data_IF_697797603986
#
_entry.id   IF_697797603986
#
_cell.length_a   1.000
_cell.length_b   1.000
_cell.length_c   1.000
_cell.angle_alpha   90.00
_cell.angle_beta   90.00
_cell.angle_gamma   90.00
#
_symmetry.space_group_name_H-M   'P 1'
#
loop_
_entity.id
_entity.type
_entity.pdbx_description
1 polymer ?
#
# COMPACT_ATOMS: atom_id res chain seq x y z
N UNK A 1 -22.41 2.01 -1.87
CA UNK A 1 -22.21 1.22 -2.78
C UNK A 1 -21.15 0.50 -1.93
N UNK A 2 -21.44 -0.91 -1.82
CA UNK A 2 -20.25 -1.39 -0.99
C UNK A 2 -19.99 -2.43 -2.24
N UNK A 3 -18.72 -2.14 -2.76
CA UNK A 3 -18.01 -3.36 -4.05
C UNK A 3 -18.14 -4.42 -3.31
N UNK A 4 -18.45 -5.34 -3.70
CA UNK A 4 -18.15 -7.11 -3.23
C UNK A 4 -17.43 -7.68 -2.94
N UNK A 5 -17.41 -8.82 -1.72
CA UNK A 5 -16.55 -9.23 -0.78
C UNK A 5 -16.03 -9.91 -2.00
N UNK A 6 -14.53 -9.80 -2.31
CA UNK A 6 -13.88 -9.99 -3.39
C UNK A 6 -13.13 -11.27 -2.75
N UNK A 7 -13.49 -12.40 -2.33
CA UNK A 7 -13.34 -13.96 -1.46
C UNK A 7 -12.19 -13.60 0.04
N UNK A 8 -12.20 -12.45 0.12
CA UNK A 8 -11.48 -12.05 1.27
C UNK A 8 -12.12 -11.20 2.35
N UNK A 9 -11.62 -11.36 3.57
CA UNK A 9 -11.64 -10.74 4.97
C UNK A 9 -12.50 -8.93 5.00
N UNK A 10 -12.60 -8.60 3.88
CA UNK A 10 -12.49 -6.93 3.52
C UNK A 10 -13.36 -6.46 2.36
N UNK A 11 -13.83 -5.04 2.33
CA UNK A 11 -14.54 -4.69 1.08
C UNK A 11 -13.95 -3.27 1.17
N UNK A 12 -13.60 -2.14 0.17
CA UNK A 12 -13.35 -0.81 -0.71
C UNK A 12 -14.91 -0.28 -0.20
N UNK A 13 -14.82 0.86 0.19
CA UNK A 13 -15.43 1.73 0.45
C UNK A 13 -15.51 3.08 0.49
N UNK A 14 -16.35 3.45 -0.64
CA UNK A 14 -16.27 5.37 -0.47
C UNK A 14 -17.45 6.15 -0.14
N UNK A 15 -16.82 7.08 0.35
CA UNK A 15 -17.87 7.96 1.07
C UNK A 15 -17.34 9.80 0.91
N UNK A 16 -18.12 10.17 0.07
CA UNK A 16 -17.48 11.72 0.17
C UNK A 16 -16.44 11.62 -0.66
N UNK A 17 -16.25 10.83 -1.95
CA UNK A 17 -15.40 10.67 -2.74
C UNK A 17 -14.14 10.37 -2.32
N UNK A 18 -13.67 9.61 -0.74
CA UNK A 18 -12.86 9.18 -0.31
C UNK A 18 -12.81 7.83 0.15
N UNK A 19 -11.80 7.22 -0.10
CA UNK A 19 -11.65 5.42 -0.26
C UNK A 19 -11.00 5.19 1.29
N UNK A 20 -12.04 3.80 1.75
CA UNK A 20 -11.02 3.12 2.86
C UNK A 20 -11.67 2.06 2.85
N UNK A 21 -11.23 0.91 3.90
CA UNK A 21 -12.11 0.12 3.54
C UNK A 21 -12.57 -0.91 5.03
N UNK A 22 -13.39 -1.88 5.23
CA UNK A 22 -14.40 -2.41 5.87
C UNK A 22 -13.52 -3.84 6.11
N UNK A 23 -14.24 -4.80 7.33
CA UNK A 23 -14.26 -6.05 7.41
C UNK A 23 -15.64 -6.68 7.14
N UNK A 24 -15.07 -7.50 6.78
CA UNK A 24 -16.94 -8.72 6.86
C UNK A 24 -18.01 -8.73 8.13
N UNK A 25 -17.89 -7.65 9.16
CA UNK A 25 -18.57 -7.17 10.19
C UNK A 25 -19.10 -5.83 9.82
N UNK A 26 -19.04 -5.16 8.94
CA UNK A 26 -19.11 -3.87 8.39
C UNK A 26 -18.24 -2.86 9.09
N UNK A 27 -16.97 -3.40 9.94
CA UNK A 27 -16.46 -2.64 10.38
C UNK A 27 -15.14 -1.80 9.99
N UNK A 28 -15.00 -0.39 10.42
CA UNK A 28 -14.16 0.12 9.17
C UNK A 28 -12.74 -0.22 9.83
N UNK A 29 -11.65 -0.42 8.91
CA UNK A 29 -10.57 -0.90 9.54
C UNK A 29 -9.54 0.71 8.96
N UNK A 30 -10.14 0.92 7.46
CA UNK A 30 -9.16 2.15 6.99
C UNK A 30 -10.50 3.22 6.75
N UNK A 31 -10.92 4.39 7.93
CA UNK A 31 -11.35 5.34 7.57
C UNK A 31 -11.27 5.90 6.01
N UNK A 32 -12.79 5.89 5.16
CA UNK A 32 -11.97 6.96 4.23
C UNK A 32 -11.87 8.34 4.28
N UNK A 33 -10.56 8.18 3.61
CA UNK A 33 -9.69 9.46 3.70
C UNK A 33 -8.61 9.25 2.60
N UNK A 34 -8.22 8.61 2.07
CA UNK A 34 -7.53 7.96 0.54
C UNK A 34 -8.16 8.46 -0.41
N UNK A 35 -7.98 8.73 -1.47
CA UNK A 35 -8.16 9.34 -3.02
C UNK A 35 -8.65 7.45 -4.08
N UNK A 36 -7.57 6.51 -3.26
CA UNK A 36 -8.07 5.28 -3.54
C UNK A 36 -7.05 4.20 -2.49
N UNK A 37 -7.77 3.34 -2.91
CA UNK A 37 -7.28 1.90 -2.46
C UNK A 37 -7.32 0.64 -3.33
N UNK A 38 -6.12 0.02 -3.52
CA UNK A 38 -5.98 -1.67 -3.84
C UNK A 38 -5.86 -2.33 -2.74
N UNK A 39 -6.83 -3.33 -3.23
CA UNK A 39 -7.08 -4.47 -2.32
C UNK A 39 -6.95 -5.83 -3.05
N UNK A 40 -5.57 -6.75 -2.44
CA UNK A 40 -5.24 -7.74 -3.53
C UNK A 40 -5.45 -9.04 -2.43
N UNK A 41 -6.41 -10.01 -2.97
CA UNK A 41 -6.93 -11.07 -1.91
C UNK A 41 -5.51 -11.72 -1.32
N UNK A 42 -4.30 -12.14 -2.10
CA UNK A 42 -3.76 -12.95 -1.76
C UNK A 42 -2.54 -12.22 -0.83
N UNK A 43 -2.37 -11.05 -0.82
CA UNK A 43 -1.67 -9.67 0.25
C UNK A 43 -1.72 -9.46 1.27
N UNK A 44 -1.15 -9.59 2.09
CA UNK A 44 -1.59 -8.69 3.27
C UNK A 44 -1.07 -7.16 4.02
N UNK A 45 -0.67 -6.78 2.40
CA UNK A 45 -0.41 -5.04 2.19
C UNK A 45 -1.25 -4.64 1.46
N UNK A 46 -1.90 -3.45 1.64
CA UNK A 46 -3.39 -2.64 1.22
C UNK A 46 -2.52 -1.62 0.80
N UNK A 47 -2.40 -1.07 -0.68
CA UNK A 47 -1.80 -0.29 -1.47
C UNK A 47 -2.58 1.40 -0.99
N UNK A 48 -2.42 2.44 -0.87
CA UNK A 48 -2.85 3.47 -0.57
C UNK A 48 -2.42 4.68 -1.29
N UNK A 49 -3.64 5.60 -1.93
CA UNK A 49 -3.96 6.64 -2.62
C UNK A 49 -4.03 7.99 -1.93
N UNK A 50 -3.05 8.89 -1.98
CA UNK A 50 -3.67 10.05 -1.93
C UNK A 50 -2.46 11.49 -2.18
N UNK A 51 -3.06 12.37 -2.73
CA UNK A 51 -2.75 13.58 -3.30
C UNK A 51 -1.39 12.92 -4.34
N UNK A 52 -2.03 12.30 -5.43
CA UNK A 52 -0.72 11.62 -6.40
C UNK A 52 0.26 10.77 -5.64
N UNK A 53 0.07 11.10 -4.27
CA UNK A 53 1.14 9.72 -3.57
C UNK A 53 1.12 8.63 -3.20
N UNK A 54 1.51 7.46 -3.30
CA UNK A 54 1.47 6.43 -2.55
C UNK A 54 1.92 6.02 -1.70
N UNK A 55 1.50 4.93 -1.02
CA UNK A 55 1.90 4.25 0.41
C UNK A 55 0.93 2.92 0.61
N UNK A 56 1.46 2.35 1.84
CA UNK A 56 0.70 0.96 1.87
C UNK A 56 0.77 0.77 3.57
N UNK A 57 -0.38 0.16 3.82
CA UNK A 57 -0.85 0.01 4.89
C UNK A 57 -0.91 -1.88 5.20
N UNK A 58 -0.53 -2.02 6.53
CA UNK A 58 -1.02 -3.47 6.59
C UNK A 58 -2.58 -3.82 6.54
N UNK A 59 -3.59 -4.73 6.62
CA UNK A 59 -4.89 -5.24 6.84
C UNK A 59 -5.41 -5.25 8.38
N UNK A 60 -4.49 -4.48 9.02
CA UNK A 60 -5.52 -3.97 10.11
C UNK A 60 -5.59 -2.64 9.81
N UNK A 61 -5.01 -1.63 9.30
CA UNK A 61 -5.03 -0.51 8.91
C UNK A 61 -3.68 0.63 9.57
N UNK A 62 -2.64 -0.72 10.14
CA UNK A 62 -1.55 0.34 10.34
C UNK A 62 -0.73 0.86 9.47
N UNK A 63 -0.17 2.15 9.48
CA UNK A 63 0.74 2.85 7.98
C UNK A 63 1.99 1.95 7.96
N UNK A 64 1.85 1.56 7.21
CA UNK A 64 3.72 0.35 6.83
C UNK A 64 4.58 1.98 6.04
N UNK A 65 3.85 2.62 5.01
CA UNK A 65 4.34 3.57 3.96
C UNK A 65 3.42 4.36 4.12
N UNK A 66 3.67 5.61 4.90
CA UNK A 66 3.01 7.02 4.26
C UNK A 66 2.68 7.29 2.71
N UNK A 67 1.35 8.19 2.03
CA UNK A 67 1.60 8.13 1.20
C UNK A 67 2.41 9.58 1.01
N UNK A 68 4.04 9.13 0.22
CA UNK A 68 4.67 10.35 0.22
C UNK A 68 5.55 9.40 -1.25
N UNK A 69 5.36 9.01 -1.59
CA UNK A 69 6.35 8.42 -2.74
C UNK A 69 5.36 8.40 -4.01
N UNK A 70 6.30 9.01 -5.26
CA UNK A 70 5.57 9.15 -6.72
C UNK A 70 5.00 7.24 -7.19
N UNK A 71 5.71 6.09 -6.46
CA UNK A 71 5.22 5.01 -6.66
C UNK A 71 5.59 3.73 -5.85
N UNK A 72 4.98 2.79 -5.77
CA UNK A 72 5.68 1.81 -4.43
C UNK A 72 5.63 0.57 -5.81
N UNK A 73 6.37 -0.05 -5.31
CA UNK A 73 6.39 -1.99 -5.97
C UNK A 73 6.70 -2.92 -4.65
N UNK A 74 5.31 -3.86 -4.38
CA UNK A 74 5.47 -4.24 -3.32
C UNK A 74 6.00 -5.69 -3.58
N UNK A 75 6.88 -6.32 -2.92
CA UNK A 75 7.45 -7.61 -3.19
C UNK A 75 7.76 -8.47 -1.69
N UNK A 76 6.43 -9.12 -1.33
CA UNK A 76 5.68 -10.17 -0.22
C UNK A 76 6.86 -10.86 0.33
N UNK A 77 7.14 -11.87 -1.13
CA UNK A 77 7.72 -13.50 -0.76
C UNK A 77 9.60 -12.90 -0.37
N UNK A 78 10.12 -11.77 -0.78
CA UNK A 78 11.34 -10.89 -0.32
C UNK A 78 11.35 -10.13 0.65
N UNK A 79 10.16 -10.23 1.07
CA UNK A 79 10.01 -9.01 2.50
C UNK A 79 9.84 -7.84 2.17
N UNK A 80 10.16 -7.17 1.00
CA UNK A 80 10.68 -5.67 0.76
C UNK A 80 9.63 -4.67 -0.30
N UNK A 81 9.58 -3.51 -0.17
CA UNK A 81 8.59 -2.82 -1.04
C UNK A 81 9.82 -1.89 -1.31
N UNK A 82 9.56 -1.58 -2.69
CA UNK A 82 10.57 -0.68 -3.61
C UNK A 82 10.02 0.48 -3.51
N UNK A 83 10.71 1.84 -3.02
CA UNK A 83 9.43 3.00 -3.25
C UNK A 83 10.44 3.60 -3.78
N UNK A 84 9.78 4.65 -4.74
CA UNK A 84 10.03 5.25 -5.94
C UNK A 84 9.51 7.13 -5.43
N UNK A 85 10.73 8.18 -5.57
CA UNK A 85 10.42 9.55 -5.53
C UNK A 85 11.17 9.94 -6.83
N UNK A 86 10.04 9.63 -7.79
CA UNK A 86 10.33 10.31 -9.24
C UNK A 86 11.94 9.14 -10.04
N UNK A 87 12.74 9.91 -9.85
CA UNK A 87 14.12 9.10 -10.02
C UNK A 87 14.96 9.19 -9.08
N UNK A 88 14.45 8.23 -7.70
CA UNK A 88 15.44 8.18 -6.73
C UNK A 88 14.55 6.89 -6.03
N UNK A 89 15.10 5.81 -5.81
CA UNK A 89 14.32 4.73 -5.78
C UNK A 89 15.01 4.22 -3.99
N UNK A 90 14.71 3.63 -2.93
CA UNK A 90 14.52 3.41 -1.71
C UNK A 90 14.22 2.04 -1.79
N UNK A 91 14.55 1.18 -0.74
CA UNK A 91 13.83 0.19 -0.45
C UNK A 91 13.69 -0.03 1.13
N UNK A 92 12.49 -0.23 1.70
CA UNK A 92 11.81 -0.42 2.65
C UNK A 92 11.09 -1.75 3.12
N UNK A 93 11.69 -2.41 4.01
CA UNK A 93 10.95 -3.71 4.61
C UNK A 93 9.59 -3.91 5.11
N UNK A 94 8.91 -4.51 4.43
CA UNK A 94 7.38 -4.94 4.88
C UNK A 94 6.80 -4.31 5.92
N UNK A 95 7.74 -4.38 7.20
CA UNK A 95 7.45 -3.60 8.89
C UNK A 95 7.70 -1.91 8.37
N UNK A 96 7.93 -1.64 7.35
CA UNK A 96 7.84 0.00 7.46
C UNK A 96 9.43 0.60 7.62
N UNK A 97 10.41 -0.06 8.11
CA UNK A 97 11.98 0.08 8.17
C UNK A 97 12.63 0.18 7.05
N UNK A 98 13.16 1.21 7.09
CA UNK A 98 14.01 1.94 6.16
C UNK A 98 15.51 0.79 5.51
N UNK A 99 15.14 -0.13 4.39
CA UNK A 99 16.67 -0.92 4.24
C UNK A 99 17.97 -0.30 3.11
N UNK A 100 17.21 0.86 2.96
CA UNK A 100 18.12 1.96 1.48
C UNK A 100 17.52 2.93 1.44
N UNK A 101 17.35 3.86 2.05
CA UNK A 101 17.24 5.36 1.79
C UNK A 101 16.58 5.68 0.38
N UNK A 102 16.09 6.05 -0.42
CA UNK A 102 15.31 6.66 -1.52
C UNK A 102 16.07 8.22 -1.95
N UNK A 103 17.98 8.11 -1.89
CA UNK A 103 19.16 8.68 -1.92
C UNK A 103 19.59 8.41 -3.37
N UNK A 104 19.19 7.34 -4.00
CA UNK A 104 20.59 6.04 -4.58
C UNK A 104 19.97 6.23 -6.13
N UNK A 105 20.20 6.64 -7.52
CA UNK A 105 19.54 7.03 -8.52
C UNK A 105 19.64 5.32 -9.33
N UNK A 106 20.34 3.94 -8.89
CA UNK A 106 19.76 3.04 -9.38
C UNK A 106 20.08 2.19 -8.44
N UNK A 107 19.33 1.16 -7.67
CA UNK A 107 19.32 -0.20 -7.04
C UNK A 107 19.10 -1.52 -8.12
N UNK A 108 20.87 -2.06 -7.74
CA UNK A 108 20.87 -3.59 -8.42
C UNK A 108 20.37 -4.58 -7.70
N UNK A 109 19.22 -5.01 -8.00
CA UNK A 109 18.74 -6.45 -7.45
C UNK A 109 18.57 -7.27 -8.19
N UNK A 110 19.71 -8.40 -8.24
CA UNK A 110 19.89 -9.18 -9.12
C UNK A 110 18.72 -10.93 -9.67
N UNK A 111 17.70 -10.55 -8.98
CA UNK A 111 16.67 -11.57 -8.63
C UNK A 111 14.94 -11.26 -9.18
N UNK A 112 14.97 -10.42 -9.82
CA UNK A 112 13.66 -10.38 -11.00
C UNK A 112 14.14 -11.03 -12.01
N UNK A 113 13.96 -12.42 -12.15
CA UNK A 113 13.50 -13.22 -13.63
C UNK A 113 12.08 -13.98 -13.12
#
# INVERSE_FOLDING_TARGET
>A
MALDFQSESFAAVCINDKWGYIDRTGKIIAKPQFDDVELWSYSNIVSVYKNEECGCIDKTGKIIIKPEYSSISIHESLGVIIVSDYDKMGVVNIQGKNVANPKINWIYYPLLF
#
